data_IF_337839775406
#
_entry.id   IF_337839775406
#
_cell.length_a   1.000
_cell.length_b   1.000
_cell.length_c   1.000
_cell.angle_alpha   90.00
_cell.angle_beta   90.00
_cell.angle_gamma   90.00
#
_symmetry.space_group_name_H-M   'P 1'
#
loop_
_entity.id
_entity.type
_entity.pdbx_description
1 polymer ?
#
# COMPACT_ATOMS: atom_id res chain seq x y z
N UNK A 1 2.33 9.46 -16.03
CA UNK A 1 1.14 9.30 -15.19
C UNK A 1 0.04 8.68 -15.35
N UNK A 2 -0.47 7.36 -14.39
CA UNK A 2 -1.17 6.58 -14.04
C UNK A 2 -1.97 6.55 -13.64
N UNK A 3 -3.54 6.23 -13.22
CA UNK A 3 -4.62 6.01 -12.46
C UNK A 3 -5.66 5.08 -12.39
N UNK A 4 -6.34 4.08 -11.78
CA UNK A 4 -7.43 3.53 -11.74
C UNK A 4 -8.10 3.57 -11.01
N UNK A 5 -9.36 3.16 -10.98
CA UNK A 5 -10.79 3.32 -10.20
C UNK A 5 -11.30 2.13 -9.93
N UNK A 6 -11.92 1.33 -9.21
CA UNK A 6 -12.45 0.19 -8.62
C UNK A 6 -13.61 0.69 -7.59
N UNK A 7 -14.83 -0.61 -7.72
CA UNK A 7 -15.31 -0.68 -6.65
C UNK A 7 -14.66 -0.68 -5.23
N UNK A 8 -15.81 -0.68 -4.15
CA UNK A 8 -14.64 -0.14 -2.93
C UNK A 8 -13.35 0.76 -2.45
N UNK A 9 -13.44 1.60 -3.47
CA UNK A 9 -12.46 2.96 -2.96
C UNK A 9 -11.55 2.80 -4.00
N UNK A 10 -10.96 1.44 -4.48
CA UNK A 10 -10.18 0.73 -5.18
C UNK A 10 -9.60 2.13 -5.56
N UNK A 11 -8.20 2.58 -5.71
CA UNK A 11 -7.26 3.64 -5.91
C UNK A 11 -6.60 3.29 -6.28
N UNK A 12 -5.64 3.41 -7.44
CA UNK A 12 -4.04 3.02 -7.55
C UNK A 12 -3.73 4.29 -8.31
N UNK A 13 -2.75 5.48 -7.82
CA UNK A 13 -1.73 5.99 -8.78
C UNK A 13 -0.50 5.87 -9.21
N UNK A 14 0.20 6.11 -10.08
CA UNK A 14 1.60 5.43 -9.88
C UNK A 14 1.95 6.67 -10.79
N UNK A 15 2.98 7.74 -10.37
CA UNK A 15 3.73 8.89 -10.47
C UNK A 15 5.20 8.59 -10.63
N UNK A 16 5.80 8.68 -11.65
CA UNK A 16 7.28 8.56 -11.98
C UNK A 16 8.20 9.20 -13.16
N UNK A 17 9.06 9.11 -13.44
CA UNK A 17 10.01 9.21 -15.08
C UNK A 17 10.75 8.16 -15.44
N UNK A 18 11.48 8.38 -16.66
CA UNK A 18 12.67 7.69 -16.87
C UNK A 18 14.19 7.36 -15.78
N UNK A 19 13.51 8.13 -14.52
CA UNK A 19 14.77 8.40 -13.51
C UNK A 19 13.96 7.19 -12.76
N UNK A 20 12.99 6.60 -12.61
CA UNK A 20 12.23 5.93 -11.63
C UNK A 20 13.16 4.39 -10.98
N UNK A 21 13.29 4.20 -9.67
CA UNK A 21 13.75 3.38 -9.17
C UNK A 21 13.30 2.20 -9.80
N UNK A 22 14.54 1.12 -9.67
CA UNK A 22 13.85 -0.27 -10.38
C UNK A 22 13.78 -1.14 -9.44
N UNK A 23 12.25 -1.25 -8.87
CA UNK A 23 11.36 -1.59 -7.65
C UNK A 23 9.88 -1.94 -8.15
N UNK A 24 9.74 -3.02 -7.73
CA UNK A 24 8.09 -3.17 -8.19
C UNK A 24 7.27 -3.44 -6.65
N UNK A 25 6.35 -2.60 -6.47
CA UNK A 25 5.62 -2.99 -5.45
C UNK A 25 4.28 -3.40 -5.89
N UNK A 26 4.02 -4.14 -4.96
CA UNK A 26 2.83 -4.98 -4.80
C UNK A 26 1.78 -4.57 -3.68
N UNK A 27 0.91 -4.64 -3.39
CA UNK A 27 -0.47 -4.92 -2.60
C UNK A 27 -0.93 -5.81 -2.34
N UNK A 28 -1.10 -6.76 -1.41
CA UNK A 28 -2.12 -7.60 -1.02
C UNK A 28 -2.45 -7.75 -0.09
N UNK A 29 -3.73 -8.74 0.31
CA UNK A 29 -3.90 -8.23 1.71
C UNK A 29 -3.54 -9.58 2.61
N UNK A 30 -3.66 -8.89 3.86
CA UNK A 30 -2.62 -10.35 4.72
C UNK A 30 -3.89 -11.49 4.80
N UNK A 31 -3.51 -12.88 4.85
CA UNK A 31 -4.35 -13.85 5.34
C UNK A 31 -4.37 -14.47 6.71
N UNK A 32 -5.15 -15.07 7.27
CA UNK A 32 -4.86 -15.55 8.73
C UNK A 32 -3.89 -17.11 8.27
N UNK A 33 -3.01 -17.21 9.35
CA UNK A 33 -1.95 -18.41 9.23
C UNK A 33 -2.86 -19.68 9.13
N UNK A 34 -3.93 -19.90 9.70
CA UNK A 34 -4.70 -21.53 9.61
C UNK A 34 -6.02 -21.14 8.97
N UNK A 35 -6.10 -19.91 8.02
CA UNK A 35 -7.35 -19.92 7.02
C UNK A 35 -6.46 -18.69 5.91
N UNK A 36 -6.02 -19.53 5.01
CA UNK A 36 -5.49 -18.58 3.71
C UNK A 36 -6.76 -18.00 3.13
N UNK A 37 -7.57 -18.31 2.75
CA UNK A 37 -8.79 -17.81 2.26
C UNK A 37 -9.29 -16.69 2.93
N UNK A 38 -9.18 -16.30 4.33
CA UNK A 38 -9.97 -15.53 4.86
C UNK A 38 -9.19 -14.49 5.03
N UNK A 39 -9.31 -13.08 4.85
CA UNK A 39 -8.30 -11.91 4.97
C UNK A 39 -8.47 -11.40 5.97
N UNK A 40 -7.24 -11.09 6.98
CA UNK A 40 -7.51 -10.64 8.42
C UNK A 40 -7.51 -9.23 8.77
N UNK A 41 -8.14 -7.91 7.29
CA UNK A 41 -8.65 -6.86 7.33
C UNK A 41 -7.46 -5.87 7.48
N UNK A 42 -5.93 -6.44 7.15
CA UNK A 42 -4.93 -5.66 6.95
C UNK A 42 -4.29 -5.71 5.54
N UNK A 43 -3.22 -5.02 5.36
CA UNK A 43 -2.66 -5.28 3.91
C UNK A 43 -1.24 -5.57 3.82
N UNK A 44 -0.48 -5.74 3.02
CA UNK A 44 0.66 -6.38 3.14
C UNK A 44 1.71 -5.48 1.84
N UNK A 45 1.86 -4.44 1.93
CA UNK A 45 2.68 -4.08 0.72
C UNK A 45 4.29 -4.83 0.66
N UNK A 46 4.33 -5.25 -0.63
CA UNK A 46 5.60 -5.90 -1.27
C UNK A 46 6.72 -5.10 -1.87
N UNK A 47 7.73 -5.36 -2.05
CA UNK A 47 8.57 -4.31 -2.48
C UNK A 47 9.64 -5.50 -2.74
N UNK A 48 9.91 -5.87 -4.05
CA UNK A 48 10.89 -6.26 -5.07
C UNK A 48 11.84 -5.37 -5.72
N UNK A 49 13.32 -5.61 -5.95
CA UNK A 49 13.81 -5.30 -6.49
C UNK A 49 13.88 -5.84 -7.80
N UNK A 50 13.91 -5.18 -8.78
CA UNK A 50 13.55 -5.74 -10.23
C UNK A 50 14.87 -5.76 -11.34
N UNK A 51 15.79 -4.22 -10.80
CA UNK A 51 16.97 -4.05 -10.90
C UNK A 51 18.79 -4.74 -10.69
N UNK A 52 19.56 -4.46 -11.37
CA UNK A 52 21.01 -5.32 -10.60
C UNK A 52 21.53 -4.29 -9.35
N UNK A 53 20.58 -2.90 -9.38
CA UNK A 53 21.34 -1.87 -8.16
C UNK A 53 21.42 -3.01 -7.19
N UNK A 54 22.38 -3.05 -5.91
CA UNK A 54 22.32 -3.71 -5.12
C UNK A 54 22.83 -3.01 -3.65
N UNK A 55 22.07 -1.47 -3.69
CA UNK A 55 22.59 -0.65 -2.76
C UNK A 55 21.48 -0.49 -1.80
N UNK A 56 20.76 0.14 -0.56
CA UNK A 56 19.98 0.20 0.15
C UNK A 56 18.77 1.28 -0.36
N UNK A 57 18.04 0.43 -0.20
CA UNK A 57 16.77 1.86 -0.67
C UNK A 57 15.90 1.47 0.30
N UNK A 58 15.48 3.49 0.63
CA UNK A 58 15.12 3.49 1.88
C UNK A 58 13.13 4.47 1.29
N UNK A 59 12.15 3.77 1.46
CA UNK A 59 11.09 3.91 1.56
C UNK A 59 10.37 4.64 2.66
N UNK A 60 9.01 5.73 2.21
CA UNK A 60 8.30 6.75 3.37
C UNK A 60 6.92 6.01 3.02
N UNK A 61 6.17 5.65 3.65
CA UNK A 61 4.90 4.86 3.80
C UNK A 61 4.04 6.75 4.61
N UNK A 62 3.37 7.09 3.76
CA UNK A 62 2.63 8.52 4.27
C UNK A 62 1.24 8.09 4.49
N UNK A 63 0.28 7.93 5.33
CA UNK A 63 -1.38 8.16 5.35
C UNK A 63 -1.74 9.22 4.78
N UNK A 64 -2.72 9.19 3.97
CA UNK A 64 -2.88 10.35 3.09
C UNK A 64 -4.30 10.68 3.89
N UNK A 65 -4.84 10.15 4.80
CA UNK A 65 -6.41 10.36 5.43
C UNK A 65 -6.73 10.01 6.43
N UNK A 66 -6.66 8.66 7.24
CA UNK A 66 -6.81 8.11 8.32
C UNK A 66 -5.68 8.62 9.69
N UNK A 67 -4.92 9.32 9.15
CA UNK A 67 -3.67 9.65 10.47
C UNK A 67 -2.84 8.95 11.14
N UNK A 68 -2.01 7.87 10.13
CA UNK A 68 -1.55 6.95 10.63
C UNK A 68 0.04 7.42 10.58
N UNK A 69 0.53 6.86 11.81
CA UNK A 69 2.27 7.42 11.32
C UNK A 69 2.59 7.49 10.18
N UNK A 70 3.64 8.42 9.84
CA UNK A 70 4.19 7.65 8.64
C UNK A 70 5.72 6.68 8.88
N UNK A 71 5.64 5.70 8.49
CA UNK A 71 6.33 4.66 8.33
C UNK A 71 7.85 4.72 6.96
N UNK A 72 8.73 4.65 8.02
CA UNK A 72 9.74 4.12 7.16
C UNK A 72 10.18 2.78 6.89
N UNK A 73 10.35 2.30 5.47
CA UNK A 73 10.69 1.29 5.19
C UNK A 73 12.50 1.55 4.82
N UNK A 74 13.27 0.29 5.03
CA UNK A 74 14.73 -0.02 3.95
C UNK A 74 14.21 -1.20 3.92
N UNK A 75 14.51 -1.30 2.13
CA UNK A 75 15.37 -2.52 1.90
C UNK A 75 16.77 -2.83 1.79
N UNK A 76 17.03 -3.48 2.51
CA UNK A 76 19.08 -3.65 2.76
C UNK A 76 19.45 -3.54 2.05
N UNK A 77 20.72 -3.41 1.67
CA UNK A 77 21.96 -3.80 0.45
C UNK A 77 21.30 -5.49 0.07
N UNK A 78 21.81 -5.80 -0.90
CA UNK A 78 22.25 -7.29 -1.11
C UNK A 78 20.76 -8.10 -0.53
N UNK A 79 19.49 -7.27 -0.61
CA UNK A 79 18.15 -7.97 -0.09
C UNK A 79 17.72 -7.63 -1.81
N UNK A 80 16.75 -8.92 -2.15
CA UNK A 80 15.72 -8.71 -3.11
C UNK A 80 14.55 -7.95 -2.92
N UNK A 81 14.13 -8.47 -1.45
CA UNK A 81 12.62 -7.97 -1.20
C UNK A 81 12.44 -7.73 0.04
N UNK A 82 11.26 -7.09 0.63
CA UNK A 82 10.64 -6.50 1.54
C UNK A 82 9.57 -6.29 1.77
N UNK A 83 8.86 -7.23 3.17
CA UNK A 83 7.28 -7.23 3.35
C UNK A 83 7.17 -6.08 4.37
N UNK A 84 6.22 -5.53 4.33
CA UNK A 84 5.59 -4.62 5.26
C UNK A 84 4.19 -4.71 5.42
N UNK A 85 3.64 -5.24 6.86
CA UNK A 85 2.09 -5.19 7.03
C UNK A 85 1.42 -4.09 7.57
N UNK A 86 0.31 -3.51 7.33
CA UNK A 86 -0.05 -2.48 7.36
C UNK A 86 -1.56 -2.89 8.28
N UNK A 87 -1.28 -2.28 9.59
CA UNK A 87 -2.69 -2.45 10.23
C UNK A 87 -3.77 -1.34 9.85
N UNK A 88 -4.86 -1.90 9.62
CA UNK A 88 -5.72 -1.49 9.41
C UNK A 88 -6.93 -1.61 10.60
N UNK A 89 -6.76 -2.03 11.84
CA UNK A 89 -8.09 -2.30 13.14
C UNK A 89 -8.80 -1.13 13.12
N UNK A 90 -8.03 0.23 13.33
CA UNK A 90 -8.17 1.18 13.76
C UNK A 90 -8.87 2.12 12.01
N UNK A 91 -8.82 1.75 11.45
CA UNK A 91 -9.27 2.61 10.04
C UNK A 91 -10.83 1.36 9.52
N UNK A 92 -11.10 0.80 10.18
CA UNK A 92 -12.44 -0.36 9.80
C UNK A 92 -11.71 -0.74 8.62
N UNK A 93 -10.57 -1.47 8.19
CA UNK A 93 -10.02 -1.85 7.19
C UNK A 93 -9.79 -1.00 5.66
N UNK A 94 -10.14 -0.21 5.57
CA UNK A 94 -9.80 1.37 4.79
C UNK A 94 -8.70 1.39 5.04
N UNK A 95 -7.85 1.94 3.87
CA UNK A 95 -6.42 2.47 3.99
C UNK A 95 -6.46 3.28 2.82
N UNK A 96 -5.58 4.48 3.13
CA UNK A 96 -5.25 5.61 1.81
C UNK A 96 -3.62 5.62 2.26
N UNK A 97 -2.73 5.57 1.54
CA UNK A 97 -1.37 5.63 1.81
C UNK A 97 -0.31 5.91 0.57
N UNK A 98 0.22 7.10 0.42
CA UNK A 98 1.12 7.11 -0.58
C UNK A 98 3.04 6.64 -0.31
N UNK A 99 3.24 5.92 -1.05
CA UNK A 99 4.98 4.77 -0.81
C UNK A 99 5.82 6.06 -1.96
N UNK A 100 6.57 6.37 -1.11
CA UNK A 100 8.12 7.50 -1.97
C UNK A 100 9.27 6.59 -1.54
N UNK A 101 9.73 6.89 -2.50
CA UNK A 101 11.53 6.50 -2.43
C UNK A 101 12.16 8.03 -1.68
N UNK A 102 13.18 7.61 -0.62
CA UNK A 102 13.87 8.91 -0.43
C UNK A 102 14.99 9.26 -1.56
N UNK A 103 15.05 10.52 -2.06
CA UNK A 103 16.43 11.42 -3.09
C UNK A 103 15.01 10.97 -4.21
N UNK A 104 13.85 10.10 -4.76
CA UNK A 104 13.14 10.78 -5.39
C UNK A 104 11.78 11.32 -5.68
N UNK A 105 11.95 12.32 -5.54
CA UNK A 105 10.92 13.23 -5.71
C UNK A 105 9.55 12.99 -6.84
N UNK A 106 10.39 12.72 -7.93
CA UNK A 106 9.27 12.28 -8.59
C UNK A 106 8.36 10.97 -8.74
N UNK A 107 8.86 9.83 -8.15
CA UNK A 107 8.37 8.75 -7.69
C UNK A 107 7.70 8.47 -6.51
N UNK A 108 6.46 8.53 -6.79
CA UNK A 108 5.15 8.13 -5.73
C UNK A 108 4.43 7.00 -6.59
N UNK A 109 4.04 6.26 -5.35
CA UNK A 109 2.73 5.12 -5.12
C UNK A 109 1.71 5.56 -4.35
N UNK A 110 0.54 5.93 -4.84
CA UNK A 110 -0.38 6.13 -4.27
C UNK A 110 -1.52 4.68 -3.97
N UNK A 111 -2.14 4.10 -2.85
CA UNK A 111 -2.62 3.15 -3.11
C UNK A 111 -3.75 3.47 -1.81
N UNK A 112 -5.28 3.32 -1.87
CA UNK A 112 -6.36 3.63 -1.44
C UNK A 112 -7.62 2.28 -1.81
N UNK A 113 -8.02 1.63 -1.15
CA UNK A 113 -9.44 1.26 -0.48
C UNK A 113 -9.64 0.63 0.60
N UNK A 114 -10.42 -0.84 0.22
CA UNK A 114 -10.90 -1.06 1.75
C UNK A 114 -10.66 -2.78 1.25
N UNK A 115 -10.23 -3.46 2.71
CA UNK A 115 -10.05 -4.95 2.95
C UNK A 115 -11.37 -5.31 2.75
N UNK A 116 -12.28 -5.54 1.85
CA UNK A 116 -13.34 -6.94 2.39
C UNK A 116 -12.64 -8.65 2.59
N UNK A 117 -13.16 -8.55 3.81
CA UNK A 117 -13.31 -9.63 4.75
C UNK A 117 -15.12 -9.92 3.70
N UNK A 118 -14.65 -11.59 3.47
CA UNK A 118 -15.83 -12.41 3.45
C UNK A 118 -17.09 -12.33 4.27
N UNK A 119 -17.33 -11.38 5.09
CA UNK A 119 -18.26 -10.98 6.21
C UNK A 119 -18.44 -9.66 5.57
N UNK A 120 -20.42 -10.34 5.49
CA UNK A 120 -20.99 -8.79 4.84
C UNK A 120 -20.86 -7.69 5.00
N UNK A 121 -20.29 -7.30 3.87
CA UNK A 121 -19.67 -5.96 4.08
C UNK A 121 -20.65 -4.79 4.23
N UNK A 122 -20.35 -3.56 4.76
CA UNK A 122 -21.68 -2.35 5.19
C UNK A 122 -20.51 -1.50 4.05
N UNK A 123 -21.77 -0.81 3.56
CA UNK A 123 -21.81 0.34 2.29
C UNK A 123 -20.85 1.44 3.37
N UNK A 124 -20.01 2.13 2.21
CA UNK A 124 -19.15 3.24 2.62
C UNK A 124 -19.88 4.44 3.40
N UNK A 125 -19.20 4.78 4.65
CA UNK A 125 -20.08 5.90 5.07
C UNK A 125 -20.07 7.20 4.70
N UNK A 126 -19.20 7.75 3.57
CA UNK A 126 -19.32 8.95 3.16
C UNK A 126 -20.20 9.29 1.62
N UNK A 127 -20.51 7.71 1.47
CA UNK A 127 -21.88 8.01 0.54
C UNK A 127 -23.10 7.68 1.03
N UNK A 128 -23.03 7.54 2.05
CA UNK A 128 -24.40 7.68 3.43
C UNK A 128 -24.12 8.97 3.34
N UNK A 129 -25.01 9.89 2.93
CA UNK A 129 -24.87 11.42 3.55
C UNK A 129 -25.53 11.43 4.32
N UNK A 130 -25.43 11.82 5.85
CA UNK A 130 -26.25 12.15 6.68
C UNK A 130 -26.43 13.71 6.78
N UNK A 131 -26.62 14.32 6.42
CA UNK A 131 -27.39 15.68 6.70
C UNK A 131 -28.37 15.44 7.64
#
# INVERSE_FOLDING_TARGET
>A
YQQVYGPNGFFRRYTGNSKDPQVLVSLGYEREKNKSAVPTGNVVVHIMRSGNDIGAMKFKLTDNVYGAKTMNMVLPANTNELTVTINLKTTHNWYDFTIRMDGNDNYAQQYAGHVESNKQSFTDPLMGGLV
#
